data_IF_080008183997
#
_entry.id   IF_080008183997
#
_cell.length_a   1.000
_cell.length_b   1.000
_cell.length_c   1.000
_cell.angle_alpha   90.00
_cell.angle_beta   90.00
_cell.angle_gamma   90.00
#
_symmetry.space_group_name_H-M   'P 1'
#
loop_
_entity.id
_entity.type
_entity.pdbx_description
1 polymer ?
#
# COMPACT_ATOMS: atom_id res chain seq x y z
N UNK A 1 57.06 7.43 28.82
CA UNK A 1 56.58 6.08 30.06
C UNK A 1 55.87 6.24 30.44
N UNK A 2 54.71 5.86 30.20
CA UNK A 2 53.02 6.10 31.00
C UNK A 2 53.72 5.91 32.24
N UNK A 3 53.12 7.19 33.48
CA UNK A 3 52.87 6.97 34.52
C UNK A 3 51.85 5.71 34.83
N UNK A 4 51.96 4.71 36.06
CA UNK A 4 50.50 4.49 36.52
C UNK A 4 49.23 5.19 36.90
N UNK A 5 48.73 5.04 35.58
CA UNK A 5 47.27 5.90 35.87
C UNK A 5 46.83 6.83 34.61
N UNK A 6 47.63 6.84 33.48
CA UNK A 6 46.94 7.76 32.86
C UNK A 6 47.52 6.37 30.92
N UNK A 7 46.77 6.63 30.37
CA UNK A 7 47.45 5.91 28.76
C UNK A 7 47.22 6.94 28.00
N UNK A 8 47.25 8.34 27.73
CA UNK A 8 47.47 9.70 26.99
C UNK A 8 47.86 10.68 27.53
N UNK A 9 48.91 10.85 27.72
CA UNK A 9 49.61 12.24 28.67
C UNK A 9 49.72 13.46 28.15
N UNK A 10 48.61 13.51 27.02
CA UNK A 10 47.95 14.87 26.23
C UNK A 10 46.46 14.79 26.72
N UNK A 11 46.11 14.05 27.01
CA UNK A 11 44.63 14.14 27.25
C UNK A 11 44.05 13.63 28.66
N UNK A 12 43.51 14.41 29.60
CA UNK A 12 43.21 14.35 30.55
C UNK A 12 41.68 13.38 31.05
N UNK A 13 40.87 13.32 29.67
CA UNK A 13 39.30 12.61 29.31
C UNK A 13 39.94 10.99 29.27
N UNK A 14 40.97 10.93 28.97
CA UNK A 14 41.23 9.38 28.57
C UNK A 14 41.73 8.51 30.16
N UNK A 15 41.08 7.66 30.42
CA UNK A 15 40.88 6.79 32.14
C UNK A 15 41.08 5.70 31.73
N UNK A 16 42.20 4.42 31.98
CA UNK A 16 42.20 2.71 32.75
C UNK A 16 41.35 2.13 33.09
N UNK A 17 40.44 2.89 33.72
CA UNK A 17 39.66 2.80 34.95
C UNK A 17 38.24 2.02 33.61
N UNK A 18 38.10 0.69 33.45
CA UNK A 18 36.51 0.94 33.58
C UNK A 18 35.61 0.24 34.92
N UNK A 19 34.66 2.24 34.40
CA UNK A 19 34.44 1.99 35.70
C UNK A 19 32.49 1.58 35.85
N UNK A 20 32.20 0.51 34.62
CA UNK A 20 30.91 0.38 34.44
C UNK A 20 30.29 -1.10 34.37
N UNK A 21 32.26 -1.53 34.30
CA UNK A 21 31.81 -2.82 34.59
C UNK A 21 31.91 -4.06 32.90
N UNK A 22 31.71 -2.92 31.71
CA UNK A 22 31.52 -3.93 30.51
C UNK A 22 32.42 -4.18 29.98
N UNK A 23 34.09 -4.17 30.29
CA UNK A 23 35.42 -4.62 30.08
C UNK A 23 36.06 -3.76 29.19
N UNK A 24 35.83 -2.58 28.80
CA UNK A 24 36.27 -1.40 28.26
C UNK A 24 36.35 -0.18 28.88
N UNK A 25 37.11 0.72 28.64
CA UNK A 25 37.63 1.89 29.20
C UNK A 25 37.77 2.89 28.37
N UNK A 26 37.58 4.43 28.51
CA UNK A 26 38.01 5.33 27.56
C UNK A 26 39.24 5.08 26.84
N UNK A 27 40.43 4.67 27.19
CA UNK A 27 41.31 4.25 26.81
C UNK A 27 41.37 3.39 25.84
N UNK A 28 40.38 2.18 25.89
CA UNK A 28 40.17 0.92 24.92
C UNK A 28 38.56 1.67 23.84
N UNK A 29 38.83 3.34 24.06
CA UNK A 29 37.75 3.36 22.84
C UNK A 29 36.30 3.53 23.00
N UNK A 30 35.87 3.40 24.48
CA UNK A 30 34.72 4.03 25.07
C UNK A 30 34.60 5.06 25.06
N UNK A 31 33.21 5.11 24.38
CA UNK A 31 32.64 6.54 24.22
C UNK A 31 31.76 6.94 25.61
N UNK A 32 31.44 6.25 26.25
CA UNK A 32 30.78 6.57 27.81
C UNK A 32 31.16 5.32 28.79
N UNK A 33 32.11 5.48 29.29
CA UNK A 33 33.11 4.80 30.48
C UNK A 33 31.89 4.64 32.28
N UNK A 34 30.87 4.97 31.67
CA UNK A 34 30.39 5.42 33.05
C UNK A 34 28.44 4.31 32.80
N UNK A 35 28.70 3.96 31.43
CA UNK A 35 27.02 3.52 31.01
C UNK A 35 27.73 2.43 30.33
N UNK A 36 27.91 0.93 30.58
CA UNK A 36 28.00 -0.57 29.82
C UNK A 36 27.02 -0.79 28.65
N UNK A 37 25.88 0.01 28.28
CA UNK A 37 25.18 0.08 27.11
C UNK A 37 26.14 1.11 26.28
N UNK A 38 27.09 1.71 26.13
CA UNK A 38 27.78 2.39 25.26
C UNK A 38 29.30 2.37 24.81
N UNK A 39 29.18 0.88 24.71
CA UNK A 39 30.48 0.51 23.99
C UNK A 39 30.93 0.60 22.72
N UNK A 40 32.45 0.26 22.27
CA UNK A 40 33.08 0.17 21.23
C UNK A 40 32.44 -1.53 20.47
N UNK A 41 32.14 -2.46 21.82
CA UNK A 41 31.95 -3.62 20.90
C UNK A 41 30.36 -3.26 19.92
N UNK A 42 30.94 -4.59 18.53
CA UNK A 42 29.67 -4.70 17.60
C UNK A 42 29.99 -5.86 18.16
N UNK A 43 28.34 -5.72 18.94
CA UNK A 43 28.10 -7.44 18.99
C UNK A 43 26.98 -8.03 18.22
N UNK A 44 26.56 -7.86 17.50
CA UNK A 44 25.82 -8.04 16.10
C UNK A 44 26.02 -8.34 15.26
N UNK A 45 27.44 -7.59 14.88
CA UNK A 45 28.32 -7.82 13.81
C UNK A 45 27.70 -7.26 12.71
N UNK A 46 27.03 -5.95 12.24
CA UNK A 46 26.39 -5.22 11.34
C UNK A 46 27.25 -4.31 10.93
N UNK A 47 28.63 -3.89 11.90
CA UNK A 47 29.83 -2.84 11.18
C UNK A 47 29.26 -1.32 12.20
N UNK A 48 28.48 -1.40 13.12
CA UNK A 48 28.14 -0.44 14.00
C UNK A 48 28.38 -0.55 14.96
N UNK A 49 28.52 0.20 16.43
CA UNK A 49 28.84 -0.37 17.78
C UNK A 49 27.78 0.71 17.87
N UNK A 50 27.00 0.74 19.39
CA UNK A 50 26.63 1.89 20.19
C UNK A 50 27.20 3.28 20.54
N UNK A 51 28.68 3.41 20.36
CA UNK A 51 29.65 3.86 19.99
C UNK A 51 29.51 5.02 18.65
N UNK A 52 29.43 4.22 17.70
CA UNK A 52 28.93 4.89 16.38
C UNK A 52 27.62 5.48 16.05
N UNK A 53 26.65 5.11 16.97
CA UNK A 53 25.13 5.37 16.71
C UNK A 53 24.25 4.27 16.76
N UNK A 54 24.45 2.88 16.64
CA UNK A 54 23.91 2.12 16.80
C UNK A 54 22.74 2.36 18.01
N UNK A 55 21.29 2.30 17.77
CA UNK A 55 20.47 2.13 18.82
C UNK A 55 20.26 1.17 19.54
N UNK A 56 20.68 -0.04 18.86
CA UNK A 56 20.61 -1.70 19.86
C UNK A 56 21.65 -2.86 19.23
N UNK A 57 22.58 -2.72 19.75
CA UNK A 57 23.78 -3.25 19.06
C UNK A 57 23.42 -4.67 19.54
N UNK A 58 22.78 -5.58 19.74
CA UNK A 58 21.97 -6.95 19.74
C UNK A 58 21.37 -7.37 18.34
N UNK A 59 21.16 -6.25 17.30
CA UNK A 59 20.06 -6.78 16.49
C UNK A 59 20.78 -6.47 15.44
N UNK A 60 20.96 -7.01 14.47
CA UNK A 60 21.55 -6.79 13.06
C UNK A 60 21.19 -5.49 12.44
N UNK A 61 19.59 -5.93 12.28
CA UNK A 61 18.36 -5.24 11.04
C UNK A 61 17.92 -3.77 11.90
N UNK A 62 18.36 -3.19 13.80
CA UNK A 62 18.15 -2.25 13.81
C UNK A 62 19.81 -1.20 13.76
N UNK A 63 19.74 -0.55 12.59
CA UNK A 63 21.01 0.03 12.72
C UNK A 63 20.54 1.71 12.42
N UNK A 64 21.77 1.88 11.97
CA UNK A 64 21.64 3.52 11.60
C UNK A 64 21.86 4.20 10.13
N UNK A 65 22.39 3.07 9.57
CA UNK A 65 22.42 3.02 8.22
C UNK A 65 20.87 2.99 7.72
N UNK A 66 20.45 4.40 6.66
CA UNK A 66 19.51 4.55 5.90
C UNK A 66 19.30 3.28 4.58
N UNK A 67 18.96 2.33 4.34
CA UNK A 67 19.45 1.17 3.31
C UNK A 67 18.64 1.93 1.83
N UNK A 68 18.03 2.17 2.05
CA UNK A 68 16.57 2.45 0.51
C UNK A 68 16.87 3.92 0.46
N UNK A 69 17.30 4.91 1.30
CA UNK A 69 17.80 6.61 0.88
C UNK A 69 16.39 7.32 0.76
N UNK A 70 15.44 6.69 2.01
CA UNK A 70 14.34 7.57 2.01
C UNK A 70 14.22 8.35 3.05
N UNK A 71 15.52 8.51 3.94
CA UNK A 71 16.17 9.63 4.87
C UNK A 71 15.80 9.27 6.43
N UNK A 72 15.11 7.81 6.84
CA UNK A 72 14.71 7.05 7.59
C UNK A 72 15.57 5.87 7.79
N UNK A 73 15.83 5.16 9.05
CA UNK A 73 16.62 3.98 8.68
C UNK A 73 15.69 3.39 10.14
N UNK A 74 16.12 2.15 10.02
CA UNK A 74 15.57 1.32 11.48
C UNK A 74 15.44 2.01 12.64
N UNK A 75 17.04 2.77 12.96
CA UNK A 75 16.68 3.27 14.28
C UNK A 75 15.78 4.62 14.57
N UNK A 76 15.49 5.38 13.81
CA UNK A 76 15.07 6.25 13.28
C UNK A 76 13.39 6.04 12.97
N UNK A 77 13.13 4.26 13.16
CA UNK A 77 11.41 3.99 13.17
C UNK A 77 10.85 3.13 12.23
N UNK A 78 11.43 3.43 11.07
CA UNK A 78 11.43 2.63 9.89
C UNK A 78 11.07 0.95 10.27
N UNK A 79 9.91 0.61 9.56
CA UNK A 79 9.82 -0.81 9.92
C UNK A 79 10.07 -1.58 8.66
N UNK A 80 10.73 -1.14 7.59
CA UNK A 80 11.09 -1.78 6.61
C UNK A 80 12.41 -1.28 5.75
N UNK A 81 13.28 -1.03 6.35
CA UNK A 81 14.52 -0.45 5.60
C UNK A 81 15.12 -0.48 4.41
N UNK A 82 14.24 -1.62 3.86
CA UNK A 82 14.31 -1.73 2.17
C UNK A 82 13.82 -1.14 1.16
N UNK A 83 12.42 -0.61 1.73
CA UNK A 83 11.89 -0.18 0.72
C UNK A 83 10.86 1.24 1.08
N UNK A 84 11.60 2.10 0.15
CA UNK A 84 11.67 3.87 0.95
C UNK A 84 9.89 4.29 0.74
N UNK A 85 8.84 3.29 -0.04
CA UNK A 85 7.69 3.91 0.45
C UNK A 85 7.21 3.51 2.20
N UNK A 86 8.03 3.17 3.01
CA UNK A 86 7.72 2.50 4.25
C UNK A 86 8.44 2.99 5.30
N UNK A 87 7.68 4.30 5.60
CA UNK A 87 8.38 4.92 6.89
C UNK A 87 7.52 5.63 8.00
N UNK A 88 7.90 6.42 8.93
CA UNK A 88 7.27 7.06 10.08
C UNK A 88 6.68 7.98 9.22
N UNK A 89 5.58 8.15 9.66
CA UNK A 89 4.00 8.77 9.01
C UNK A 89 4.14 9.16 6.94
N UNK A 90 4.31 8.30 7.07
CA UNK A 90 4.15 8.00 5.49
C UNK A 90 2.90 7.80 5.60
N UNK A 91 1.92 8.08 3.51
CA UNK A 91 0.97 8.09 3.94
C UNK A 91 -0.07 6.50 3.24
N UNK A 92 -0.27 6.28 4.12
CA UNK A 92 -1.07 4.67 4.08
C UNK A 92 -1.37 3.93 2.67
N UNK A 93 -1.39 2.54 2.10
CA UNK A 93 -1.75 2.55 0.91
C UNK A 93 -2.54 1.13 1.59
N UNK A 94 -3.89 0.52 0.75
CA UNK A 94 -4.64 -0.67 0.92
C UNK A 94 -3.41 -1.52 0.41
N UNK A 95 -2.56 -2.21 0.95
CA UNK A 95 -1.46 -3.42 0.15
C UNK A 95 -1.27 -4.04 1.12
N UNK A 96 -2.13 -3.59 2.64
CA UNK A 96 -1.69 -5.07 3.82
C UNK A 96 -0.52 -5.34 4.40
N UNK A 97 -0.08 -3.60 4.42
CA UNK A 97 1.53 -3.15 4.88
C UNK A 97 1.54 -1.85 5.51
N UNK A 98 2.04 -2.08 6.96
CA UNK A 98 1.80 -0.72 7.23
C UNK A 98 3.25 -0.11 7.02
N UNK A 99 2.21 0.76 6.71
CA UNK A 99 3.19 1.74 5.50
C UNK A 99 3.75 3.07 6.66
N UNK A 100 3.35 3.34 7.08
CA UNK A 100 3.59 4.64 8.32
C UNK A 100 4.51 4.42 9.35
N UNK A 101 4.24 3.03 9.95
CA UNK A 101 4.93 2.61 10.69
C UNK A 101 4.68 2.71 12.23
N UNK A 102 3.07 3.04 12.19
CA UNK A 102 2.57 3.08 13.48
C UNK A 102 1.74 1.94 14.46
N UNK A 103 2.17 0.31 13.92
CA UNK A 103 1.79 -0.91 13.94
C UNK A 103 0.23 -1.13 13.38
N UNK A 104 -0.39 -0.18 13.16
CA UNK A 104 -1.74 -0.44 12.73
C UNK A 104 -1.49 -0.64 11.03
N UNK A 105 -2.30 -0.93 10.13
CA UNK A 105 -2.36 -1.75 8.94
C UNK A 105 -3.65 -0.44 7.88
N UNK A 106 -3.12 -0.26 7.09
CA UNK A 106 -4.14 0.46 6.26
C UNK A 106 -5.17 1.77 7.15
N UNK A 107 -4.68 2.19 8.09
CA UNK A 107 -6.06 2.94 9.28
C UNK A 107 -6.00 4.39 9.14
N UNK A 108 -4.70 5.05 8.26
CA UNK A 108 -5.02 6.31 7.82
C UNK A 108 -5.72 6.65 6.35
N UNK A 109 -5.72 5.82 5.62
CA UNK A 109 -6.75 5.92 4.32
C UNK A 109 -7.72 6.82 4.56
N UNK A 110 -8.33 7.01 5.71
CA UNK A 110 -9.80 7.12 6.55
C UNK A 110 -9.61 8.36 6.58
N UNK A 111 -9.27 9.42 5.98
CA UNK A 111 -10.23 10.58 6.09
C UNK A 111 -11.49 11.12 5.32
N UNK A 112 -12.00 10.48 5.75
CA UNK A 112 -13.35 10.13 5.13
C UNK A 112 -14.14 8.76 4.52
N UNK A 113 -14.77 8.15 5.64
CA UNK A 113 -15.36 6.72 5.02
C UNK A 113 -14.77 5.25 4.08
N UNK A 114 -13.77 5.52 3.62
CA UNK A 114 -12.98 4.58 2.99
C UNK A 114 -12.11 3.32 3.94
N UNK A 115 -12.69 2.64 4.57
CA UNK A 115 -12.19 1.40 4.95
C UNK A 115 -11.32 0.35 4.38
N UNK A 116 -10.43 0.16 3.58
CA UNK A 116 -9.73 -1.06 2.92
C UNK A 116 -10.30 -2.22 3.86
N UNK A 117 -10.99 -2.46 4.49
CA UNK A 117 -11.70 -3.38 5.44
C UNK A 117 -12.95 -3.33 4.46
N UNK A 118 -13.39 -3.02 3.63
CA UNK A 118 -14.84 -3.18 3.03
C UNK A 118 -14.52 -4.28 1.79
N UNK A 119 -13.66 -4.36 1.39
CA UNK A 119 -13.02 -5.00 -0.13
C UNK A 119 -12.74 -6.43 -0.19
N UNK A 120 -13.48 -7.69 -0.67
CA UNK A 120 -12.69 -9.07 -0.44
C UNK A 120 -12.04 -9.47 -1.67
N UNK A 121 -11.08 -9.73 -1.30
CA UNK A 121 -9.84 -10.48 -2.88
C UNK A 121 -10.80 -11.67 -3.29
N UNK A 122 -10.46 -11.65 -4.61
CA UNK A 122 -10.03 -12.97 -5.61
C UNK A 122 -9.20 -13.09 -6.42
N UNK A 123 -8.37 -13.70 -6.44
CA UNK A 123 -7.00 -13.96 -6.69
C UNK A 123 -7.66 -14.96 -7.81
N UNK A 124 -6.87 -14.72 -8.99
CA UNK A 124 -7.26 -15.91 -10.38
C UNK A 124 -5.62 -15.39 -11.13
N UNK A 125 -4.47 -16.42 -10.85
CA UNK A 125 -3.24 -16.36 -11.13
C UNK A 125 -2.47 -15.40 -10.99
N UNK A 126 -1.73 -14.49 -11.91
CA UNK A 126 -1.29 -13.54 -11.92
C UNK A 126 -1.86 -11.88 -11.85
N UNK A 127 -3.29 -12.35 -11.15
CA UNK A 127 -3.78 -10.94 -11.00
C UNK A 127 -4.80 -11.35 -10.01
N UNK A 128 -5.33 -10.09 -8.84
CA UNK A 128 -6.18 -9.64 -7.95
C UNK A 128 -7.55 -9.10 -8.30
N UNK A 129 -8.44 -9.16 -7.94
CA UNK A 129 -9.78 -8.45 -7.66
C UNK A 129 -10.67 -8.33 -6.14
N UNK A 130 -10.69 -6.91 -6.02
CA UNK A 130 -10.80 -6.58 -4.85
C UNK A 130 -12.59 -5.82 -4.93
N UNK A 131 -13.42 -7.32 -4.26
CA UNK A 131 -14.91 -6.14 -4.40
C UNK A 131 -15.34 -5.76 -3.63
N UNK A 132 -15.62 -4.60 -3.57
CA UNK A 132 -15.58 -3.40 -2.70
C UNK A 132 -17.14 -3.14 -2.36
N UNK A 133 -17.35 -2.70 -1.02
CA UNK A 133 -19.15 -2.80 -0.99
C UNK A 133 -19.91 -1.68 -0.89
N UNK A 134 -18.88 -0.22 -0.32
CA UNK A 134 -19.13 0.49 -0.34
C UNK A 134 -19.18 1.63 -1.63
N UNK A 135 -20.46 2.56 -1.00
CA UNK A 135 -20.38 3.38 -2.58
C UNK A 135 -19.93 4.69 -2.70
N UNK A 136 -19.57 5.01 -3.93
CA UNK A 136 -18.90 6.23 -4.58
C UNK A 136 -19.21 6.13 -5.63
N UNK A 137 -19.11 7.31 -6.39
CA UNK A 137 -19.22 7.70 -7.74
C UNK A 137 -17.93 7.06 -8.32
N UNK A 138 -18.11 7.66 -9.86
CA UNK A 138 -16.99 6.47 -11.02
C UNK A 138 -15.74 6.93 -10.79
N UNK A 139 -15.21 8.20 -10.40
CA UNK A 139 -14.36 8.49 -10.18
C UNK A 139 -13.46 8.96 -8.75
N UNK A 140 -14.32 8.42 -7.98
CA UNK A 140 -13.98 8.40 -6.42
C UNK A 140 -13.53 6.53 -6.21
N UNK A 141 -14.41 5.91 -7.11
CA UNK A 141 -13.87 4.21 -7.45
C UNK A 141 -12.66 3.96 -7.96
N UNK A 142 -12.75 4.69 -8.58
CA UNK A 142 -10.96 4.88 -8.94
C UNK A 142 -10.29 5.34 -8.65
N UNK A 143 -10.08 5.83 -8.06
CA UNK A 143 -8.74 6.96 -7.55
C UNK A 143 -8.81 5.75 -6.14
N UNK A 144 -9.48 5.17 -5.98
CA UNK A 144 -9.29 4.29 -4.59
C UNK A 144 -9.44 3.19 -4.76
N UNK A 145 -9.13 2.18 -6.49
CA UNK A 145 -8.17 1.45 -7.30
C UNK A 145 -6.90 1.83 -6.94
N UNK A 146 -6.59 2.68 -7.83
CA UNK A 146 -5.56 3.61 -7.82
C UNK A 146 -4.55 3.57 -6.85
N UNK A 147 -5.12 3.97 -5.27
CA UNK A 147 -4.62 4.09 -4.36
C UNK A 147 -3.79 2.54 -3.49
N UNK A 148 -4.45 1.22 -3.88
CA UNK A 148 -4.08 0.54 -4.36
C UNK A 148 -2.51 -0.73 -5.04
N UNK A 149 -2.69 0.45 -5.45
CA UNK A 149 -1.49 -0.21 -7.03
C UNK A 149 -2.22 -1.40 -7.96
N UNK A 150 -3.55 -0.75 -8.01
CA UNK A 150 -4.58 -1.66 -8.80
C UNK A 150 -5.37 -0.35 -9.96
N UNK A 151 -6.21 -0.86 -10.91
CA UNK A 151 -7.64 -0.26 -11.07
C UNK A 151 -8.64 -0.35 -11.60
N UNK A 152 -9.76 0.19 -11.65
CA UNK A 152 -11.05 -0.32 -11.87
C UNK A 152 -11.24 -1.66 -12.99
N UNK A 153 -11.73 -2.96 -12.46
CA UNK A 153 -11.33 -4.01 -13.30
C UNK A 153 -12.21 -3.87 -14.78
N UNK A 154 -11.45 -4.29 -15.52
CA UNK A 154 -11.69 -4.10 -17.07
C UNK A 154 -11.47 -5.90 -17.61
N UNK A 155 -13.15 -6.11 -17.48
CA UNK A 155 -14.34 -7.22 -17.68
C UNK A 155 -14.05 -7.56 -19.31
N UNK A 156 -12.49 -7.31 -20.08
CA UNK A 156 -12.82 -7.18 -21.45
C UNK A 156 -12.83 -8.97 -21.90
N UNK A 157 -12.73 -10.25 -21.11
CA UNK A 157 -12.75 -11.61 -21.84
C UNK A 157 -13.58 -12.11 -20.87
N UNK A 158 -14.33 -13.00 -21.61
CA UNK A 158 -15.33 -13.79 -21.03
C UNK A 158 -15.10 -14.67 -20.16
N UNK A 159 -13.79 -15.36 -20.29
CA UNK A 159 -13.35 -16.28 -19.03
C UNK A 159 -13.41 -15.19 -17.11
N UNK A 160 -13.09 -13.67 -17.42
CA UNK A 160 -12.87 -13.31 -16.78
C UNK A 160 -14.07 -12.79 -16.20
N UNK A 161 -15.15 -12.25 -17.16
CA UNK A 161 -16.47 -12.41 -16.79
C UNK A 161 -16.75 -13.13 -15.80
N UNK A 162 -16.65 -14.53 -16.40
CA UNK A 162 -17.17 -15.22 -15.93
C UNK A 162 -16.82 -15.43 -14.37
N UNK A 163 -15.68 -15.47 -14.33
CA UNK A 163 -15.27 -15.33 -12.97
C UNK A 163 -15.96 -14.35 -11.95
N UNK A 164 -16.11 -13.29 -12.32
CA UNK A 164 -16.10 -11.84 -12.00
C UNK A 164 -17.67 -12.27 -11.35
N UNK A 165 -18.67 -12.35 -12.48
CA UNK A 165 -19.86 -12.58 -11.89
C UNK A 165 -20.22 -14.17 -11.35
N UNK A 166 -19.37 -14.93 -10.89
CA UNK A 166 -19.70 -15.91 -10.08
C UNK A 166 -19.32 -15.70 -8.56
N UNK A 167 -18.86 -14.65 -8.44
CA UNK A 167 -17.99 -14.04 -6.95
C UNK A 167 -19.53 -12.69 -6.75
N UNK A 168 -19.97 -11.88 -7.98
CA UNK A 168 -21.44 -11.27 -7.84
C UNK A 168 -22.60 -11.81 -7.86
N UNK A 169 -23.13 -12.83 -8.30
CA UNK A 169 -23.88 -13.42 -7.34
C UNK A 169 -24.22 -14.06 -6.01
N UNK A 170 -23.26 -13.65 -5.23
CA UNK A 170 -23.38 -13.61 -3.80
C UNK A 170 -23.67 -12.04 -3.52
N UNK A 171 -23.66 -10.83 -3.88
CA UNK A 171 -23.45 -9.59 -4.19
C UNK A 171 -24.60 -8.73 -4.43
N UNK A 172 -25.54 -8.64 -4.00
CA UNK A 172 -26.58 -7.92 -4.40
C UNK A 172 -26.19 -5.99 -5.03
N UNK A 173 -26.06 -5.72 -5.80
CA UNK A 173 -26.41 -4.03 -6.36
C UNK A 173 -25.93 -3.90 -7.58
N UNK A 174 -24.84 -2.92 -7.62
CA UNK A 174 -24.46 -2.41 -9.26
C UNK A 174 -22.60 -1.81 -9.40
N UNK A 175 -22.32 -2.49 -9.84
CA UNK A 175 -20.72 -2.06 -9.80
C UNK A 175 -19.94 -1.59 -10.74
N UNK A 176 -19.33 -0.68 -10.38
CA UNK A 176 -18.53 0.28 -11.67
C UNK A 176 -17.22 -0.78 -11.64
N UNK A 177 -16.94 -0.69 -12.88
CA UNK A 177 -16.16 -1.23 -13.87
C UNK A 177 -15.02 -0.22 -14.66
N UNK A 178 -14.37 -0.43 -15.32
CA UNK A 178 -13.50 0.38 -15.89
C UNK A 178 -13.98 0.91 -17.13
N UNK A 179 -14.68 0.28 -17.85
CA UNK A 179 -15.17 0.47 -19.09
C UNK A 179 -15.99 1.68 -18.98
N UNK A 180 -16.30 2.72 -19.85
CA UNK A 180 -16.25 4.09 -19.98
C UNK A 180 -16.46 4.77 -21.53
N UNK A 181 -17.03 5.53 -21.82
CA UNK A 181 -16.72 6.27 -23.26
C UNK A 181 -16.77 7.74 -22.69
N UNK A 182 -16.15 8.01 -22.01
CA UNK A 182 -16.14 9.79 -21.21
C UNK A 182 -15.01 10.78 -22.19
N UNK A 183 -14.38 10.34 -23.05
CA UNK A 183 -13.09 11.06 -24.22
C UNK A 183 -14.26 11.18 -25.56
N UNK A 184 -14.72 9.99 -25.52
CA UNK A 184 -15.63 10.36 -27.14
C UNK A 184 -17.15 9.59 -26.96
N UNK A 185 -18.12 9.65 -27.04
CA UNK A 185 -19.27 9.43 -26.97
C UNK A 185 -19.46 7.89 -28.05
N UNK A 186 -20.02 7.10 -27.62
CA UNK A 186 -20.09 5.52 -28.31
C UNK A 186 -19.11 4.90 -29.00
N UNK A 187 -17.68 5.58 -27.87
CA UNK A 187 -16.31 4.85 -28.14
C UNK A 187 -16.02 3.90 -26.83
N UNK A 188 -16.37 3.13 -27.00
CA UNK A 188 -16.34 2.10 -25.52
C UNK A 188 -14.61 2.16 -25.06
N UNK A 189 -14.33 1.94 -23.99
CA UNK A 189 -13.25 2.14 -23.82
C UNK A 189 -12.77 1.36 -22.40
N UNK A 190 -11.76 0.74 -21.76
CA UNK A 190 -11.29 0.14 -20.79
C UNK A 190 -10.30 1.14 -20.13
N UNK A 191 -10.19 1.10 -18.80
CA UNK A 191 -8.61 2.33 -18.64
C UNK A 191 -7.46 1.98 -18.81
N UNK A 192 -7.55 0.62 -18.97
CA UNK A 192 -5.97 -0.31 -19.52
C UNK A 192 -5.84 -0.19 -20.52
N UNK A 193 -6.38 0.49 -21.39
CA UNK A 193 -6.40 0.76 -23.13
C UNK A 193 -7.08 -0.46 -23.98
N UNK A 194 -8.25 -1.10 -23.53
CA UNK A 194 -8.79 -1.86 -24.03
C UNK A 194 -10.04 -1.44 -24.49
N UNK A 195 -10.33 -2.13 -25.65
CA UNK A 195 -11.51 -1.54 -26.62
C UNK A 195 -13.21 -2.51 -25.80
N UNK A 196 -14.20 -1.74 -25.90
CA UNK A 196 -15.19 -2.35 -25.14
C UNK A 196 -16.35 -2.32 -26.52
N UNK A 197 -16.94 -3.56 -27.22
CA UNK A 197 -17.55 -3.48 -28.56
C UNK A 197 -19.35 -3.08 -28.12
N UNK A 198 -19.50 -1.89 -28.50
CA UNK A 198 -21.17 -1.92 -28.74
C UNK A 198 -22.01 -3.17 -28.91
N UNK A 199 -21.38 -4.18 -30.08
CA UNK A 199 -22.25 -5.14 -29.89
C UNK A 199 -21.42 -6.18 -28.82
N UNK A 200 -20.90 -6.59 -28.18
CA UNK A 200 -20.95 -7.46 -26.92
C UNK A 200 -22.11 -7.79 -26.41
N UNK A 201 -22.29 -9.19 -26.67
CA UNK A 201 -23.46 -9.83 -25.39
C UNK A 201 -23.30 -9.89 -24.41
N UNK A 202 -22.39 -9.07 -23.39
CA UNK A 202 -22.66 -9.20 -22.37
C UNK A 202 -23.71 -7.41 -21.42
N UNK A 203 -23.33 -6.83 -22.77
CA UNK A 203 -24.14 -5.71 -22.94
C UNK A 203 -25.35 -5.92 -22.20
N UNK A 204 -26.38 -5.29 -21.26
CA UNK A 204 -28.21 -5.85 -21.23
C UNK A 204 -28.96 -5.13 -22.26
N UNK A 205 -30.08 -5.76 -22.27
CA UNK A 205 -30.83 -5.34 -23.07
C UNK A 205 -31.55 -4.36 -23.13
N UNK A 206 -30.90 -3.79 -24.63
CA UNK A 206 -30.97 -2.09 -25.35
C UNK A 206 -29.64 -1.76 -24.63
N UNK A 207 -28.75 -1.84 -24.32
CA UNK A 207 -27.71 -1.17 -23.99
C UNK A 207 -26.39 -1.88 -25.18
N UNK A 208 -25.13 -0.57 -25.17
CA UNK A 208 -24.86 0.71 -24.82
C UNK A 208 -25.96 1.76 -25.06
N UNK A 209 -26.55 2.32 -24.13
CA UNK A 209 -27.73 3.52 -24.09
C UNK A 209 -26.42 4.85 -24.42
N UNK A 210 -26.70 5.23 -25.83
CA UNK A 210 -25.76 6.72 -25.68
C UNK A 210 -26.14 7.97 -25.21
N UNK A 211 -25.51 8.80 -24.52
CA UNK A 211 -25.76 10.07 -24.19
C UNK A 211 -27.31 10.58 -24.13
N UNK A 212 -27.63 10.66 -22.51
CA UNK A 212 -28.94 11.16 -22.52
C UNK A 212 -29.31 12.41 -22.53
N UNK A 213 -30.45 12.89 -22.70
CA UNK A 213 -30.90 14.59 -23.38
C UNK A 213 -30.26 15.44 -22.26
N UNK A 214 -30.58 14.92 -20.65
CA UNK A 214 -30.11 15.73 -19.58
C UNK A 214 -28.98 15.21 -19.01
N UNK A 215 -28.52 14.10 -18.84
CA UNK A 215 -27.38 13.44 -17.94
C UNK A 215 -26.17 12.70 -18.85
N UNK A 216 -25.17 12.89 -18.85
CA UNK A 216 -24.41 11.77 -19.55
C UNK A 216 -24.01 10.67 -19.02
N UNK A 217 -24.24 9.74 -19.96
CA UNK A 217 -24.18 8.06 -19.37
C UNK A 217 -23.19 7.63 -20.21
N UNK A 218 -21.72 8.27 -19.21
CA UNK A 218 -20.44 7.72 -19.37
C UNK A 218 -19.62 6.70 -19.00
N UNK A 219 -20.35 6.19 -18.37
CA UNK A 219 -19.56 5.17 -17.44
C UNK A 219 -20.12 3.68 -16.96
N UNK A 220 -19.66 2.68 -17.14
CA UNK A 220 -20.28 0.87 -17.11
C UNK A 220 -20.42 0.35 -15.42
N UNK A 221 -21.36 -0.10 -15.60
CA UNK A 221 -21.58 -1.00 -14.38
C UNK A 221 -21.78 -2.35 -14.75
N UNK A 222 -21.45 -3.39 -13.72
CA UNK A 222 -22.06 -4.99 -13.70
C UNK A 222 -22.81 -4.66 -12.94
N UNK A 223 -24.32 -6.28 -13.23
CA UNK A 223 -25.61 -6.13 -11.89
C UNK A 223 -24.53 -7.24 -11.57
N UNK A 224 -24.79 -6.69 -9.90
CA UNK A 224 -24.29 -8.14 -9.00
C UNK A 224 -25.93 -9.18 -8.56
N UNK A 225 -25.47 -10.13 -7.68
CA UNK A 225 -26.91 -10.65 -7.07
C UNK A 225 -28.19 -10.76 -8.13
N UNK A 226 -28.97 -11.37 -7.98
CA UNK A 226 -30.34 -11.52 -8.56
C UNK A 226 -31.27 -10.57 -8.60
N UNK A 227 -31.30 -9.50 -7.63
CA UNK A 227 -31.54 -8.50 -7.55
C UNK A 227 -31.08 -7.32 -8.36
N UNK A 228 -30.31 -7.36 -8.82
CA UNK A 228 -29.74 -5.68 -9.72
C UNK A 228 -30.84 -5.71 -11.12
N UNK A 229 -30.48 -4.37 -11.80
CA UNK A 229 -31.56 -4.49 -12.87
C UNK A 229 -31.44 -5.39 -13.60
N UNK A 230 -29.86 -5.34 -13.91
CA UNK A 230 -29.30 -6.44 -15.03
C UNK A 230 -28.24 -7.57 -14.65
N UNK A 231 -28.12 -8.75 -13.57
CA UNK A 231 -27.57 -9.55 -12.85
C UNK A 231 -26.59 -9.87 -14.14
N UNK A 232 -25.27 -9.98 -14.15
CA UNK A 232 -24.08 -10.13 -14.68
C UNK A 232 -24.17 -9.60 -16.07
N UNK A 233 -24.49 -8.69 -16.41
CA UNK A 233 -24.79 -7.56 -17.36
C UNK A 233 -24.54 -6.00 -17.38
N UNK A 234 -23.45 -5.91 -18.77
CA UNK A 234 -23.42 -4.01 -18.40
C UNK A 234 -24.26 -3.43 -18.56
N UNK A 235 -23.89 -1.97 -18.32
CA UNK A 235 -24.96 -1.16 -18.30
C UNK A 235 -24.59 0.78 -18.42
N UNK A 236 -24.99 1.16 -18.69
CA UNK A 236 -24.36 2.55 -18.92
C UNK A 236 -24.75 3.34 -17.62
N UNK A 237 -24.39 3.93 -17.56
CA UNK A 237 -24.71 4.93 -16.05
C UNK A 237 -24.29 6.29 -16.22
N UNK A 238 -24.43 7.43 -15.32
CA UNK A 238 -23.65 8.82 -15.43
C UNK A 238 -22.28 8.69 -14.33
N UNK A 239 -21.61 9.36 -14.51
CA UNK A 239 -20.39 8.67 -14.04
C UNK A 239 -20.28 9.64 -12.78
N UNK A 240 -20.69 10.76 -12.87
CA UNK A 240 -21.09 12.04 -11.56
C UNK A 240 -22.11 12.34 -11.07
N UNK A 241 -22.87 13.15 -10.26
CA UNK A 241 -22.09 12.41 -8.97
C UNK A 241 -23.38 11.50 -8.45
N UNK A 242 -22.79 10.37 -9.08
CA UNK A 242 -23.72 9.12 -8.85
C UNK A 242 -23.09 7.77 -7.52
N UNK A 243 -23.08 8.78 -6.25
CA UNK A 243 -22.34 7.99 -5.14
C UNK A 243 -23.02 6.88 -4.32
N UNK A 244 -23.74 5.83 -5.28
CA UNK A 244 -24.90 4.67 -5.12
C UNK A 244 -24.58 3.56 -5.49
N UNK A 245 -22.85 3.66 -5.75
CA UNK A 245 -22.52 1.92 -6.16
C UNK A 245 -21.34 1.99 -5.81
N UNK A 246 -21.20 0.16 -5.86
CA UNK A 246 -20.09 -0.66 -5.60
C UNK A 246 -19.05 -0.57 -6.50
N UNK A 247 -17.28 -0.83 -6.37
CA UNK A 247 -16.64 -1.18 -7.39
C UNK A 247 -15.60 -2.65 -7.32
N UNK A 248 -14.99 -2.86 -8.57
CA UNK A 248 -14.36 -3.98 -8.40
C UNK A 248 -13.12 -3.26 -9.00
N UNK A 249 -12.42 -3.62 -7.90
CA UNK A 249 -10.83 -3.00 -8.56
C UNK A 249 -10.01 -4.55 -9.35
N UNK A 250 -9.38 -4.36 -9.93
CA UNK A 250 -7.93 -4.98 -10.50
C UNK A 250 -6.41 -4.94 -10.63
N UNK A 251 -5.76 -6.03 -9.93
CA UNK A 251 -4.53 -4.98 -9.80
C UNK A 251 -3.77 -6.71 -10.31
N UNK A 252 -2.34 -6.41 -10.30
CA UNK A 252 -1.34 -7.46 -9.84
C UNK A 252 -1.23 -8.21 -8.44
N UNK A 253 -1.51 -9.52 -8.77
CA UNK A 253 -1.02 -10.45 -7.47
C UNK A 253 0.69 -11.03 -7.65
N UNK A 254 1.50 -10.30 -6.63
CA UNK A 254 3.08 -10.83 -6.45
C UNK A 254 3.15 -11.80 -5.73
N UNK A 255 2.37 -12.71 -5.20
CA UNK A 255 2.35 -13.97 -4.69
C UNK A 255 2.26 -14.09 -2.73
#
# INVERSE_FOLDING_TARGET
STCTGDCDDTSFSLSPRDNDGDGYSTCQGDCNDNRADRSPADNDADGYSTCTGDCDDTTPFLSPADVDGDGYSSCAGDCNDNDGAIYPDADEVCNGVDDDCDQAIDEYALTNSDSCASCSPLVSGDRVYYFCTNDDDWVGARNKCLKRGADLASLGDQAEHDLIWSKLKSLDGEFWISANDRDKEGVYVWTDGGSLSADDPRWAQDEPTGDGIVIKIDCVTVGGGWNAPSPGEYRMVACEPVFDRRWICEGPFDG
#
